data_IF_317767785656
#
_entry.id   IF_317767785656
#
_cell.length_a   1.000
_cell.length_b   1.000
_cell.length_c   1.000
_cell.angle_alpha   90.00
_cell.angle_beta   90.00
_cell.angle_gamma   90.00
#
_symmetry.space_group_name_H-M   'P 1'
#
loop_
_entity.id
_entity.type
_entity.pdbx_description
1 polymer ?
#
# COMPACT_ATOMS: atom_id res chain seq x y z
N UNK A 1 23.66 -6.05 1.00
CA UNK A 1 23.12 -7.23 1.56
C UNK A 1 23.24 -8.11 0.25
N UNK A 2 24.00 -8.76 -0.18
CA UNK A 2 23.31 -9.91 -1.18
C UNK A 2 22.94 -11.17 -0.62
N UNK A 3 21.48 -11.91 -0.98
CA UNK A 3 21.00 -13.00 0.12
C UNK A 3 20.86 -14.17 -1.46
N UNK A 4 21.28 -13.92 -2.48
CA UNK A 4 21.85 -14.92 -3.36
C UNK A 4 20.75 -14.58 -4.31
N UNK A 5 20.55 -15.97 -4.94
CA UNK A 5 19.24 -15.88 -6.38
C UNK A 5 18.18 -16.58 -5.93
N UNK A 6 16.46 -16.31 -5.53
CA UNK A 6 16.02 -16.70 -5.66
C UNK A 6 14.88 -16.71 -6.42
N UNK A 7 13.33 -17.74 -6.28
CA UNK A 7 12.30 -17.61 -7.21
C UNK A 7 11.37 -16.59 -6.84
N UNK A 8 10.22 -16.31 -6.87
CA UNK A 8 9.23 -15.46 -6.68
C UNK A 8 8.82 -15.97 -5.58
N UNK A 9 8.36 -15.43 -4.03
CA UNK A 9 7.19 -16.17 -2.84
C UNK A 9 6.53 -16.50 -3.17
N UNK A 10 5.54 -16.02 -3.85
CA UNK A 10 4.02 -16.05 -4.50
C UNK A 10 4.06 -16.98 -5.47
N UNK A 11 4.93 -17.52 -6.71
CA UNK A 11 5.10 -18.41 -7.48
C UNK A 11 4.95 -19.89 -6.93
N UNK A 12 3.32 -20.47 -6.42
CA UNK A 12 3.58 -21.56 -5.92
C UNK A 12 3.61 -22.36 -6.68
N UNK A 13 4.32 -23.65 -7.06
CA UNK A 13 4.88 -24.49 -7.41
C UNK A 13 3.51 -25.65 -7.75
N UNK A 14 2.77 -26.15 -9.08
CA UNK A 14 2.03 -27.20 -9.26
C UNK A 14 2.26 -28.41 -7.93
N UNK A 15 1.44 -29.16 -7.88
CA UNK A 15 1.18 -30.35 -6.85
C UNK A 15 2.65 -31.27 -7.54
N UNK A 16 2.76 -32.50 -6.27
CA UNK A 16 4.28 -33.24 -6.92
C UNK A 16 4.04 -33.83 -8.35
N UNK A 17 4.63 -33.94 -9.03
CA UNK A 17 5.05 -34.01 -10.18
C UNK A 17 4.96 -33.38 -11.58
N UNK A 18 4.36 -32.68 -11.52
CA UNK A 18 4.85 -31.57 -12.72
C UNK A 18 5.78 -30.88 -12.91
N UNK A 19 6.45 -30.74 -14.47
CA UNK A 19 8.00 -29.62 -14.30
C UNK A 19 7.70 -28.74 -14.44
N UNK A 20 7.68 -27.57 -13.41
CA UNK A 20 7.82 -26.76 -13.39
C UNK A 20 8.75 -25.89 -13.22
N UNK A 21 9.48 -24.95 -14.30
CA UNK A 21 10.39 -24.12 -14.33
C UNK A 21 10.39 -22.70 -13.42
N UNK A 22 10.85 -22.52 -12.62
CA UNK A 22 10.52 -21.00 -11.50
C UNK A 22 11.93 -20.25 -12.10
N UNK A 23 11.34 -19.03 -12.11
CA UNK A 23 12.22 -18.10 -12.61
C UNK A 23 12.74 -17.73 -11.60
N UNK A 24 14.64 -17.59 -11.33
CA UNK A 24 15.10 -16.99 -10.26
C UNK A 24 15.81 -15.63 -10.44
N UNK A 25 15.35 -14.51 -9.84
CA UNK A 25 16.14 -13.52 -9.48
C UNK A 25 17.06 -13.29 -8.59
N UNK A 26 18.05 -12.15 -8.84
CA UNK A 26 18.64 -11.94 -7.93
C UNK A 26 18.49 -11.23 -6.44
N UNK A 27 18.62 -11.56 -5.55
CA UNK A 27 17.80 -10.71 -4.15
C UNK A 27 18.63 -9.86 -3.86
N UNK A 28 19.01 -9.03 -3.93
CA UNK A 28 20.12 -7.80 -3.13
C UNK A 28 19.33 -6.67 -2.69
N UNK A 29 19.74 -6.02 -1.17
CA UNK A 29 19.38 -5.24 -1.11
C UNK A 29 20.47 -4.09 -0.75
N UNK A 30 20.10 -3.12 -0.92
CA UNK A 30 21.00 -1.53 -1.21
C UNK A 30 20.52 -0.88 -0.17
N UNK A 31 21.57 0.04 0.49
CA UNK A 31 21.13 1.18 0.86
C UNK A 31 21.56 2.48 0.47
N UNK A 32 20.90 3.87 0.05
CA UNK A 32 21.41 5.02 -0.98
C UNK A 32 21.94 5.68 0.31
N UNK A 33 23.34 5.76 0.16
CA UNK A 33 24.30 6.69 1.08
C UNK A 33 24.19 8.43 1.65
N UNK A 34 22.83 8.62 0.82
CA UNK A 34 22.51 10.20 0.42
C UNK A 34 21.21 10.42 1.72
N UNK A 35 20.18 9.24 1.37
CA UNK A 35 18.70 9.55 1.80
C UNK A 35 18.60 8.29 2.77
N UNK A 36 19.76 7.59 2.88
CA UNK A 36 19.31 6.58 3.67
C UNK A 36 18.15 5.11 3.36
N UNK A 37 17.57 5.89 2.75
CA UNK A 37 16.59 4.42 1.85
C UNK A 37 16.88 3.38 2.01
N UNK A 38 16.79 2.70 2.15
CA UNK A 38 16.83 0.42 1.47
C UNK A 38 15.87 0.26 0.72
N UNK A 39 16.47 -0.25 -0.18
CA UNK A 39 15.33 -1.07 -1.21
C UNK A 39 15.92 -2.44 -1.91
N UNK A 40 15.35 -3.20 -2.56
CA UNK A 40 16.00 -3.76 -3.23
C UNK A 40 16.81 -3.30 -4.69
N UNK A 41 17.66 -3.62 -5.30
CA UNK A 41 18.66 -3.35 -6.46
C UNK A 41 18.02 -4.17 -7.81
N UNK A 42 17.03 -5.30 -7.27
CA UNK A 42 16.46 -6.11 -8.37
C UNK A 42 15.13 -5.91 -8.67
N UNK A 43 14.49 -4.81 -9.64
CA UNK A 43 13.60 -4.95 -9.77
C UNK A 43 12.56 -6.05 -10.87
N UNK A 44 11.74 -6.60 -10.16
CA UNK A 44 10.68 -7.57 -10.77
C UNK A 44 9.39 -6.89 -11.56
N UNK A 45 9.12 -7.13 -12.87
CA UNK A 45 7.78 -6.15 -13.41
C UNK A 45 6.83 -6.75 -12.33
N UNK A 46 5.99 -6.07 -12.22
CA UNK A 46 5.16 -6.07 -11.40
C UNK A 46 3.73 -6.62 -11.50
N UNK A 47 4.13 -6.94 -13.10
CA UNK A 47 2.58 -7.92 -13.35
C UNK A 47 3.13 -9.01 -13.56
N UNK A 48 4.08 -9.58 -12.97
CA UNK A 48 4.00 -11.13 -12.72
C UNK A 48 3.42 -11.16 -11.09
N UNK A 49 3.44 -10.52 -10.24
CA UNK A 49 2.92 -10.77 -9.02
C UNK A 49 1.64 -10.27 -8.84
N UNK A 50 0.83 -8.73 -9.88
CA UNK A 50 0.15 -8.41 -9.13
C UNK A 50 -1.42 -8.73 -9.92
N UNK A 51 -1.06 -9.39 -11.62
CA UNK A 51 -2.02 -9.58 -12.57
C UNK A 51 -2.94 -10.86 -12.09
N UNK A 52 -2.80 -11.47 -11.16
CA UNK A 52 -3.41 -12.68 -10.68
C UNK A 52 -2.72 -13.23 -9.45
N UNK A 53 -3.20 -11.79 -8.42
CA UNK A 53 -2.97 -11.72 -7.13
C UNK A 53 -3.74 -12.58 -6.16
N UNK A 54 -3.11 -13.51 -5.51
CA UNK A 54 -3.93 -14.78 -4.97
C UNK A 54 -4.44 -14.40 -4.07
N UNK A 55 -4.18 -12.83 -3.21
CA UNK A 55 -4.42 -12.60 -1.86
C UNK A 55 -6.04 -11.66 -1.82
N UNK A 56 -6.55 -12.04 -1.16
CA UNK A 56 -8.05 -11.16 -0.38
C UNK A 56 -8.10 -10.82 1.06
N UNK A 57 -7.89 -9.61 1.39
CA UNK A 57 -7.63 -9.05 2.74
C UNK A 57 -8.96 -9.92 3.27
N UNK A 58 -9.90 -9.91 2.41
CA UNK A 58 -11.41 -10.39 3.79
C UNK A 58 -11.42 -12.08 4.20
N UNK A 59 -10.15 -12.65 3.69
CA UNK A 59 -9.96 -14.38 4.27
C UNK A 59 -9.38 -14.09 5.69
N UNK A 60 -8.48 -13.50 5.69
CA UNK A 60 -8.43 -13.49 7.27
C UNK A 60 -8.60 -12.49 8.61
N UNK A 61 -9.28 -13.07 9.40
CA UNK A 61 -10.00 -12.45 10.55
C UNK A 61 -9.54 -11.18 11.70
N UNK A 62 -8.18 -11.66 11.44
CA UNK A 62 -7.37 -10.87 12.37
C UNK A 62 -6.90 -9.24 11.11
N UNK A 63 -7.33 -9.76 10.08
CA UNK A 63 -7.31 -8.08 9.21
C UNK A 63 -8.40 -7.07 9.68
N UNK A 64 -9.75 -8.08 9.29
CA UNK A 64 -11.05 -7.49 10.12
C UNK A 64 -11.42 -6.59 10.51
N UNK A 65 -10.67 -7.37 11.88
CA UNK A 65 -10.53 -7.05 13.48
C UNK A 65 -9.52 -5.31 13.15
N UNK A 66 -8.58 -5.49 12.48
CA UNK A 66 -7.86 -4.49 12.79
C UNK A 66 -8.62 -3.17 11.43
N UNK A 67 -9.18 -3.66 10.67
CA UNK A 67 -9.94 -2.62 9.37
C UNK A 67 -10.93 -1.97 9.98
N UNK A 68 -11.83 -2.38 11.06
CA UNK A 68 -12.51 -2.19 11.85
C UNK A 68 -12.02 -1.36 12.51
N UNK A 69 -11.07 -1.24 13.63
CA UNK A 69 -10.50 -0.55 14.30
C UNK A 69 -9.92 0.65 13.01
N UNK A 70 -9.28 0.62 12.38
CA UNK A 70 -8.42 1.44 12.16
C UNK A 70 -9.67 2.87 11.32
N UNK A 71 -10.72 1.77 10.99
CA UNK A 71 -11.62 2.89 10.03
C UNK A 71 -12.53 3.72 11.22
N UNK A 72 -12.79 2.90 12.50
CA UNK A 72 -13.35 3.60 13.60
C UNK A 72 -12.40 4.72 14.10
N UNK A 73 -11.07 4.51 14.79
CA UNK A 73 -10.29 5.09 14.24
C UNK A 73 -10.65 6.50 14.06
N UNK A 74 -10.19 6.56 12.50
CA UNK A 74 -9.87 7.25 11.82
C UNK A 74 -11.16 8.41 11.23
N UNK A 75 -12.61 7.48 11.46
CA UNK A 75 -13.58 8.40 11.45
C UNK A 75 -13.83 9.13 12.88
N UNK A 76 -13.40 9.02 13.96
CA UNK A 76 -13.30 9.50 14.94
C UNK A 76 -12.62 10.79 14.87
N UNK A 77 -11.64 10.81 14.22
CA UNK A 77 -10.30 11.77 14.11
C UNK A 77 -10.68 12.68 12.67
N UNK A 78 -11.15 12.64 11.53
CA UNK A 78 -11.25 13.01 10.44
C UNK A 78 -12.62 13.56 9.95
N UNK A 79 -13.38 12.12 10.23
CA UNK A 79 -15.49 12.07 9.75
C UNK A 79 -15.71 13.06 10.23
N UNK A 80 -15.56 14.59 10.78
CA UNK A 80 -16.48 15.49 11.32
C UNK A 80 -17.26 16.22 10.18
N UNK A 81 -17.32 16.04 8.95
CA UNK A 81 -17.95 16.25 8.02
C UNK A 81 -18.93 15.50 7.06
N UNK A 82 -19.86 16.49 6.74
CA UNK A 82 -21.27 16.01 5.81
C UNK A 82 -20.06 15.66 4.45
N UNK A 83 -20.68 14.50 3.68
CA UNK A 83 -19.65 14.22 2.58
C UNK A 83 -18.26 13.88 2.66
N UNK A 84 -18.48 12.68 3.62
CA UNK A 84 -16.81 12.34 3.95
C UNK A 84 -16.51 11.51 2.74
N UNK A 85 -15.26 11.78 2.46
CA UNK A 85 -15.24 11.02 0.90
C UNK A 85 -13.82 10.41 1.08
N UNK A 86 -13.39 9.10 0.82
CA UNK A 86 -12.27 8.01 1.34
C UNK A 86 -11.71 7.39 -0.27
N UNK A 87 -10.63 7.92 -0.50
CA UNK A 87 -9.87 7.21 -1.51
C UNK A 87 -9.05 6.38 -0.72
N UNK A 88 -9.34 4.90 -0.98
CA UNK A 88 -8.19 3.51 -1.27
C UNK A 88 -7.05 3.65 -2.36
N UNK A 89 -6.23 3.50 -1.98
CA UNK A 89 -4.97 2.95 -3.07
C UNK A 89 -4.08 1.76 -2.35
N UNK A 90 -4.41 0.71 -3.26
CA UNK A 90 -4.03 -0.71 -2.97
C UNK A 90 -5.44 -1.17 -2.48
N UNK A 91 -6.49 -0.70 -2.66
CA UNK A 91 -7.52 -1.45 -1.68
C UNK A 91 -8.53 -2.78 -2.01
N UNK A 92 -7.45 -3.62 -2.69
CA UNK A 92 -7.51 -5.05 -2.78
C UNK A 92 -9.12 -5.53 -2.92
N UNK A 93 -9.85 -5.95 -2.06
CA UNK A 93 -11.20 -6.57 -2.31
C UNK A 93 -11.62 -5.68 -1.61
N UNK A 94 -11.72 -4.63 -1.59
CA UNK A 94 -12.78 -3.30 -0.82
C UNK A 94 -13.45 -3.47 0.98
N UNK A 95 -12.25 -4.74 1.31
CA UNK A 95 -12.26 -4.90 2.60
C UNK A 95 -12.64 -3.58 3.67
N UNK A 96 -11.69 -2.42 3.87
CA UNK A 96 -11.79 -1.25 4.23
C UNK A 96 -12.18 0.01 4.08
N UNK A 97 -12.56 0.03 2.66
CA UNK A 97 -13.70 0.63 2.20
C UNK A 97 -14.80 0.43 2.53
N UNK A 98 -15.10 -0.82 2.72
CA UNK A 98 -16.83 -1.61 3.09
C UNK A 98 -16.92 -1.01 4.53
N UNK A 99 -15.54 -0.90 5.32
CA UNK A 99 -15.83 -0.84 6.86
C UNK A 99 -16.34 0.97 7.47
N UNK A 100 -15.12 2.12 6.06
CA UNK A 100 -16.09 3.16 5.84
C UNK A 100 -17.18 3.54 5.39
N UNK A 101 -17.45 2.65 4.15
CA UNK A 101 -19.05 2.84 3.69
C UNK A 101 -20.05 2.51 4.82
N UNK A 102 -19.87 1.55 5.78
CA UNK A 102 -20.84 1.18 6.73
C UNK A 102 -20.52 3.00 7.70
N UNK A 103 -19.65 3.62 8.10
CA UNK A 103 -19.97 4.76 8.61
C UNK A 103 -20.08 5.84 8.12
N UNK A 104 -20.88 5.48 6.78
CA UNK A 104 -21.58 6.74 5.69
C UNK A 104 -20.87 7.12 5.67
N UNK A 105 -19.43 6.99 4.54
CA UNK A 105 -18.37 8.05 4.29
C UNK A 105 -19.10 7.53 2.54
N UNK A 106 -18.53 8.29 1.44
CA UNK A 106 -18.28 7.82 0.09
C UNK A 106 -16.82 7.18 0.16
N UNK A 107 -16.88 6.16 -0.85
CA UNK A 107 -15.94 4.97 -0.89
C UNK A 107 -15.67 5.14 -2.32
N UNK A 108 -13.88 5.06 -2.65
CA UNK A 108 -13.04 4.78 -3.88
C UNK A 108 -11.77 3.88 -3.76
N UNK A 109 -11.88 2.67 -4.00
CA UNK A 109 -10.78 1.83 -4.07
C UNK A 109 -10.10 2.15 -5.25
N UNK A 110 -8.71 1.76 -5.71
CA UNK A 110 -8.06 1.71 -6.52
C UNK A 110 -6.66 0.36 -6.28
N UNK A 111 -6.74 -0.42 -7.27
CA UNK A 111 -6.08 -1.39 -6.75
C UNK A 111 -5.83 -2.34 -8.85
N UNK A 112 -4.64 -3.39 -8.86
CA UNK A 112 -4.69 -3.11 -9.73
C UNK A 112 -5.03 -4.63 -10.64
N UNK A 113 -5.29 -5.70 -9.15
CA UNK A 113 -5.66 -7.16 -9.14
C UNK A 113 -6.76 -7.20 -9.42
N UNK A 114 -7.20 -7.65 -11.02
CA UNK A 114 -8.71 -7.95 -11.28
C UNK A 114 -9.69 -8.71 -10.67
N UNK A 115 -9.17 -9.75 -10.06
CA UNK A 115 -10.06 -10.62 -9.13
C UNK A 115 -10.86 -9.91 -7.82
N UNK A 116 -9.56 -9.38 -7.36
CA UNK A 116 -10.16 -8.49 -6.09
C UNK A 116 -11.09 -7.18 -6.14
N UNK A 117 -10.84 -6.54 -7.09
CA UNK A 117 -11.38 -5.30 -7.25
C UNK A 117 -12.82 -5.89 -7.78
N UNK A 118 -12.75 -6.62 -8.85
CA UNK A 118 -14.03 -7.25 -9.43
C UNK A 118 -14.95 -7.87 -7.70
N UNK A 119 -14.42 -8.41 -6.99
CA UNK A 119 -15.42 -8.78 -6.23
C UNK A 119 -15.71 -7.16 -5.16
N UNK A 120 -14.81 -6.61 -5.40
CA UNK A 120 -15.45 -5.27 -4.65
C UNK A 120 -16.04 -4.39 -5.34
N UNK A 121 -16.34 -4.64 -6.61
CA UNK A 121 -17.65 -3.47 -7.39
C UNK A 121 -18.86 -4.96 -6.96
N UNK A 122 -18.72 -6.30 -7.14
CA UNK A 122 -19.95 -6.88 -6.58
C UNK A 122 -20.64 -7.25 -5.55
N UNK A 123 -19.76 -6.25 -4.37
CA UNK A 123 -20.21 -5.68 -3.28
C UNK A 123 -20.74 -4.58 -3.00
N UNK A 124 -20.64 -3.56 -3.93
CA UNK A 124 -21.00 -2.23 -3.98
C UNK A 124 -19.52 -1.52 -3.36
N UNK A 125 -18.97 -1.50 -3.57
CA UNK A 125 -17.76 -0.42 -3.63
C UNK A 125 -17.24 -0.36 -4.63
N UNK A 126 -17.54 0.93 -4.88
CA UNK A 126 -16.81 1.51 -6.38
C UNK A 126 -15.10 1.61 -5.95
N UNK A 127 -14.74 0.63 -7.01
CA UNK A 127 -13.08 0.14 -7.25
C UNK A 127 -13.30 0.59 -8.84
N UNK A 128 -11.26 1.05 -9.13
CA UNK A 128 -10.94 1.27 -10.01
C UNK A 128 -9.48 0.03 -10.34
N UNK A 129 -10.10 -0.58 -11.60
CA UNK A 129 -8.77 -1.71 -11.87
C UNK A 129 -7.45 -0.95 -12.38
N UNK A 130 -7.03 -0.36 -11.91
CA UNK A 130 -5.54 0.30 -12.32
C UNK A 130 -4.52 0.61 -11.11
N UNK A 131 -3.13 0.72 -11.91
CA UNK A 131 -2.13 0.82 -10.92
C UNK A 131 -2.48 2.34 -10.69
N UNK A 132 -2.30 3.18 -9.41
CA UNK A 132 -2.66 4.15 -8.47
C UNK A 132 -1.44 5.26 -9.26
N UNK A 133 -1.64 6.22 -10.82
CA UNK A 133 -0.86 7.19 -10.71
C UNK A 133 -0.97 8.06 -10.85
N UNK A 134 -0.44 9.15 -11.26
CA UNK A 134 -1.16 10.50 -11.55
C UNK A 134 -1.89 10.55 -12.72
N UNK A 135 -2.04 9.87 -13.69
CA UNK A 135 -2.81 9.89 -15.13
C UNK A 135 -4.35 9.27 -14.29
N UNK A 136 -4.24 8.42 -13.14
CA UNK A 136 -5.70 7.98 -12.92
C UNK A 136 -6.37 8.95 -11.64
N UNK A 137 -5.08 9.60 -10.87
CA UNK A 137 -5.40 10.44 -10.18
C UNK A 137 -6.09 11.83 -10.60
N UNK A 138 -5.62 12.34 -11.92
CA UNK A 138 -6.36 13.64 -12.79
C UNK A 138 -8.04 13.01 -12.84
N UNK A 139 -8.07 11.60 -13.51
CA UNK A 139 -9.47 10.96 -13.62
C UNK A 139 -10.45 10.98 -12.52
N UNK A 140 -9.72 10.34 -11.45
CA UNK A 140 -10.55 10.96 -9.90
C UNK A 140 -11.09 12.17 -10.00
N UNK A 141 -9.95 13.03 -9.74
CA UNK A 141 -10.33 14.31 -9.41
C UNK A 141 -11.53 15.17 -10.37
N UNK A 142 -11.47 14.64 -11.46
CA UNK A 142 -12.50 15.42 -12.58
C UNK A 142 -14.05 14.61 -12.49
N UNK A 143 -13.89 13.28 -12.22
CA UNK A 143 -14.89 12.82 -11.87
C UNK A 143 -15.84 12.41 -10.39
N UNK A 144 -14.93 12.09 -9.10
CA UNK A 144 -15.52 12.59 -7.91
C UNK A 144 -15.12 13.54 -6.85
N UNK A 145 -14.27 14.47 -7.44
CA UNK A 145 -13.56 15.36 -7.19
C UNK A 145 -12.66 15.27 -5.43
N UNK A 146 -12.58 16.22 -4.70
CA UNK A 146 -10.98 16.07 -3.56
C UNK A 146 -11.83 14.88 -2.32
N UNK A 147 -10.87 14.46 -2.20
CA UNK A 147 -11.19 13.74 -0.92
C UNK A 147 -11.17 13.67 0.32
N UNK A 148 -11.82 13.81 1.57
CA UNK A 148 -11.44 14.03 2.82
C UNK A 148 -10.13 13.44 3.04
N UNK A 149 -10.02 11.92 2.86
CA UNK A 149 -8.94 11.18 3.56
C UNK A 149 -8.80 9.95 1.99
N UNK A 150 -7.28 9.88 2.60
CA UNK A 150 -6.48 9.20 1.88
C UNK A 150 -5.66 7.79 2.42
N UNK A 151 -6.08 7.04 1.87
CA UNK A 151 -5.03 5.91 2.57
C UNK A 151 -4.38 5.20 1.55
N UNK A 152 -3.33 4.57 2.23
CA UNK A 152 -2.68 3.79 1.49
C UNK A 152 -1.81 2.74 2.24
N UNK A 153 -2.52 1.53 2.49
CA UNK A 153 -1.90 0.69 3.70
C UNK A 153 -0.95 -0.55 2.92
N UNK A 154 0.28 -0.56 3.25
CA UNK A 154 1.12 -1.47 2.69
C UNK A 154 1.10 -1.34 1.32
N UNK A 155 1.30 -0.58 0.27
CA UNK A 155 1.50 -0.19 -1.06
C UNK A 155 2.83 0.24 -1.25
N UNK A 156 3.46 1.22 -0.31
CA UNK A 156 4.61 1.94 -0.52
C UNK A 156 5.57 0.85 -1.03
N UNK A 157 5.93 -0.04 -0.29
CA UNK A 157 6.98 -0.81 0.09
C UNK A 157 6.33 -1.88 -1.53
N UNK A 158 5.69 -1.57 -2.17
CA UNK A 158 5.29 -2.93 -3.13
C UNK A 158 5.76 -1.87 -4.84
N UNK A 159 5.96 -0.59 -4.32
CA UNK A 159 5.90 0.16 -6.05
C UNK A 159 7.48 0.98 -6.47
N UNK A 160 7.94 0.44 -7.17
CA UNK A 160 9.33 1.53 -7.68
C UNK A 160 8.69 2.61 -8.22
N UNK A 161 7.16 3.00 -8.60
CA UNK A 161 7.25 4.29 -9.08
C UNK A 161 6.68 5.34 -7.94
N UNK A 162 7.56 5.07 -6.64
CA UNK A 162 7.14 6.24 -5.89
C UNK A 162 6.82 7.80 -6.45
N UNK A 163 7.60 8.00 -7.05
CA UNK A 163 7.14 9.54 -7.57
C UNK A 163 6.33 9.86 -8.43
N UNK A 164 5.44 9.09 -8.92
CA UNK A 164 4.42 9.23 -10.02
C UNK A 164 3.03 9.12 -9.04
N UNK A 165 3.15 7.74 -7.79
CA UNK A 165 2.22 7.87 -6.81
C UNK A 165 1.69 8.94 -6.19
N UNK A 166 3.19 9.79 -5.81
CA UNK A 166 3.22 10.98 -4.84
C UNK A 166 3.08 12.22 -5.78
N UNK A 167 3.28 12.16 -7.01
CA UNK A 167 2.83 13.45 -7.54
C UNK A 167 0.82 13.43 -7.81
N UNK A 168 0.25 11.88 -7.93
CA UNK A 168 -1.17 11.49 -7.98
C UNK A 168 -1.65 12.29 -6.18
N UNK A 169 -0.90 11.52 -5.71
CA UNK A 169 -1.64 11.76 -4.16
C UNK A 169 -1.46 13.65 -4.01
N UNK A 170 -0.52 14.25 -4.69
CA UNK A 170 -0.52 15.61 -4.48
C UNK A 170 -1.46 16.59 -5.21
N UNK A 171 -2.30 15.97 -6.41
CA UNK A 171 -3.32 16.11 -6.76
C UNK A 171 -5.14 16.12 -6.67
N UNK A 172 -4.74 14.94 -6.08
CA UNK A 172 -5.53 14.52 -4.90
C UNK A 172 -5.41 15.49 -3.49
N UNK A 173 -4.97 16.08 -2.92
CA UNK A 173 -4.56 16.79 -1.64
C UNK A 173 -4.78 18.08 -1.69
N UNK A 174 -6.14 18.81 -1.01
CA UNK A 174 -6.00 20.36 -0.44
C UNK A 174 -5.22 20.37 0.73
N UNK A 175 -5.60 21.36 1.90
CA UNK A 175 -5.27 21.41 3.02
C UNK A 175 -6.50 21.30 3.97
N UNK A 176 -7.10 20.80 3.63
CA UNK A 176 -8.05 19.68 4.03
C UNK A 176 -7.82 18.28 4.25
N UNK A 177 -7.66 17.86 3.28
CA UNK A 177 -7.18 16.67 2.82
C UNK A 177 -5.88 15.86 4.00
N UNK A 178 -6.55 14.38 4.64
CA UNK A 178 -5.36 13.69 5.37
C UNK A 178 -5.25 12.54 4.26
N UNK A 179 -3.85 12.35 3.93
CA UNK A 179 -2.93 11.33 3.60
C UNK A 179 -2.78 10.53 5.09
N UNK A 180 -3.32 9.12 4.87
CA UNK A 180 -3.02 7.99 5.76
C UNK A 180 -1.87 7.08 5.24
N UNK A 181 -0.28 7.15 5.15
CA UNK A 181 0.44 5.75 4.99
C UNK A 181 0.81 5.12 6.12
N UNK A 182 0.40 3.33 5.87
CA UNK A 182 0.99 2.45 6.67
C UNK A 182 1.94 1.64 5.92
N UNK A 183 2.85 1.37 6.83
CA UNK A 183 4.29 0.90 6.04
C UNK A 183 5.02 -0.32 7.01
N UNK A 184 5.20 -1.22 6.70
CA UNK A 184 6.72 -2.26 7.62
C UNK A 184 7.09 -1.38 8.04
N UNK A 185 7.60 -1.40 9.47
CA UNK A 185 9.05 -0.08 9.42
C UNK A 185 10.51 -1.10 9.23
N UNK A 186 10.98 -0.22 8.48
CA UNK A 186 12.33 -0.92 7.85
C UNK A 186 12.82 -1.34 9.52
N UNK A 187 13.02 -0.03 10.15
CA UNK A 187 13.97 -0.21 11.37
C UNK A 187 13.59 -1.71 12.44
N UNK A 188 12.67 -2.11 12.33
CA UNK A 188 12.24 -3.32 12.98
C UNK A 188 12.01 -4.08 11.98
N UNK A 189 12.92 -4.70 10.99
CA UNK A 189 12.96 -5.41 10.24
C UNK A 189 14.05 -5.74 10.11
N UNK A 190 15.14 -5.01 10.61
CA UNK A 190 16.65 -4.78 11.18
C UNK A 190 16.51 -5.18 11.80
N UNK A 191 16.69 -5.10 13.24
CA UNK A 191 16.09 -4.50 14.63
C UNK A 191 15.84 -6.09 15.09
N UNK A 192 14.92 -6.73 14.45
CA UNK A 192 13.98 -7.94 14.50
C UNK A 192 14.68 -9.16 13.93
N UNK A 193 15.44 -9.18 13.28
CA UNK A 193 16.21 -9.40 11.96
C UNK A 193 14.93 -10.70 11.18
N UNK A 194 14.20 -10.03 10.56
CA UNK A 194 12.67 -10.04 10.17
C UNK A 194 13.57 -10.11 8.23
N UNK A 195 14.35 -11.40 8.39
CA UNK A 195 14.64 -11.46 6.55
C UNK A 195 13.94 -12.11 6.00
N UNK A 196 12.90 -12.97 6.54
CA UNK A 196 11.86 -13.44 5.40
C UNK A 196 10.78 -12.60 4.84
N UNK A 197 10.63 -11.10 5.36
CA UNK A 197 10.01 -9.58 4.50
C UNK A 197 10.79 -9.33 3.74
N UNK A 198 12.18 -10.30 3.18
CA UNK A 198 13.05 -9.54 2.58
C UNK A 198 12.60 -10.40 1.18
N UNK A 199 11.90 -9.93 -0.13
CA UNK A 199 11.61 -10.45 -0.83
C UNK A 199 11.04 -10.12 -1.87
N UNK A 200 10.82 -9.98 -3.51
CA UNK A 200 11.22 -9.08 -4.61
C UNK A 200 9.65 -8.54 -5.13
N UNK A 201 8.51 -8.61 -3.93
CA UNK A 201 7.46 -7.83 -3.61
C UNK A 201 7.78 -6.24 -3.24
N UNK A 202 8.48 -6.46 -1.91
CA UNK A 202 8.98 -5.64 -1.46
C UNK A 202 10.03 -4.98 -1.55
N UNK A 203 10.19 -3.93 -2.94
CA UNK A 203 10.57 -3.67 -3.39
C UNK A 203 11.69 -2.15 -2.51
N UNK A 204 11.13 -1.52 -1.55
CA UNK A 204 11.46 -0.36 -0.28
C UNK A 204 11.15 -1.06 1.45
N UNK A 205 12.14 -0.68 1.98
CA UNK A 205 11.81 -0.76 3.43
C UNK A 205 11.46 0.60 3.87
N UNK A 206 10.91 1.09 4.49
CA UNK A 206 10.32 2.46 4.85
C UNK A 206 11.33 2.87 6.24
N UNK A 207 11.88 3.86 6.52
CA UNK A 207 11.62 4.35 7.69
C UNK A 207 11.54 5.95 7.73
N UNK A 208 11.52 6.30 8.89
CA UNK A 208 11.01 7.74 9.05
C UNK A 208 12.30 8.60 8.22
N UNK A 209 13.63 8.32 9.15
CA UNK A 209 14.53 8.77 8.21
C UNK A 209 14.78 9.43 6.99
N UNK A 210 14.22 7.86 6.35
CA UNK A 210 14.42 8.62 4.81
C UNK A 210 13.29 8.60 4.17
N UNK A 211 11.89 8.29 4.61
CA UNK A 211 10.70 8.70 4.31
C UNK A 211 10.48 10.38 4.17
N UNK A 212 10.57 11.01 5.42
CA UNK A 212 10.62 12.48 6.28
C UNK A 212 10.74 13.39 5.07
N UNK A 213 12.52 13.66 4.67
CA UNK A 213 12.71 14.20 3.85
C UNK A 213 12.11 13.89 2.11
N UNK A 214 11.56 13.09 1.68
CA UNK A 214 10.96 12.47 0.53
C UNK A 214 9.55 13.27 0.39
N UNK A 215 8.53 12.95 1.74
CA UNK A 215 7.60 13.66 1.40
C UNK A 215 7.55 15.48 1.23
N UNK A 216 8.61 15.67 2.13
CA UNK A 216 8.96 17.31 2.10
C UNK A 216 9.17 17.96 0.70
N UNK A 217 9.99 16.47 -0.11
CA UNK A 217 10.25 17.36 -1.16
C UNK A 217 8.66 17.71 -2.52
N UNK A 218 7.40 16.87 -1.58
CA UNK A 218 6.53 16.92 -2.30
C UNK A 218 5.74 18.34 -1.83
N UNK A 219 6.11 18.98 -0.77
CA UNK A 219 5.22 19.76 0.35
C UNK A 219 4.52 19.31 1.43
N UNK A 220 4.31 17.73 1.24
CA UNK A 220 3.95 17.13 2.13
C UNK A 220 4.40 16.87 3.86
N UNK A 221 3.74 17.60 4.72
CA UNK A 221 3.76 17.70 6.12
C UNK A 221 3.58 16.77 7.15
N UNK A 222 3.98 15.73 7.75
CA UNK A 222 4.10 14.76 8.41
C UNK A 222 3.82 15.32 9.95
N UNK A 223 2.51 15.37 10.63
CA UNK A 223 1.93 15.88 11.87
C UNK A 223 1.63 14.81 12.84
N UNK A 224 1.61 13.51 12.72
CA UNK A 224 1.73 12.80 13.44
C UNK A 224 2.13 10.97 13.14
N UNK A 225 2.80 10.16 13.95
CA UNK A 225 3.22 9.15 13.44
C UNK A 225 3.04 7.97 14.68
N UNK A 226 2.11 7.00 14.32
CA UNK A 226 1.83 5.48 15.16
C UNK A 226 2.65 4.68 14.95
N UNK A 227 3.20 4.04 16.15
CA UNK A 227 3.81 2.69 15.85
C UNK A 227 2.60 1.91 16.50
N UNK A 228 2.85 0.42 15.74
CA UNK A 228 2.20 -0.55 16.67
C UNK A 228 2.74 -1.62 16.01
N UNK A 229 1.81 -3.16 16.32
CA UNK A 229 2.77 -4.74 16.14
C UNK A 229 1.70 -5.37 15.12
N UNK A 230 2.11 -5.02 13.72
CA UNK A 230 1.62 -5.74 12.67
C UNK A 230 2.87 -6.16 11.71
N UNK A 231 2.96 -7.09 11.27
CA UNK A 231 3.75 -7.42 10.15
C UNK A 231 5.53 -7.16 10.97
N UNK A 232 5.50 -7.59 12.01
CA UNK A 232 6.83 -7.51 12.86
C UNK A 232 7.73 -6.32 13.13
N UNK A 233 6.61 -4.98 12.99
CA UNK A 233 6.30 -3.80 13.21
C UNK A 233 5.99 -2.49 12.47
N UNK A 234 5.17 -1.92 12.06
CA UNK A 234 4.76 -1.03 11.23
C UNK A 234 4.48 0.48 11.96
N UNK A 235 4.31 1.54 11.29
CA UNK A 235 4.05 2.97 10.93
C UNK A 235 3.03 3.10 10.57
N UNK A 236 2.28 4.19 11.15
CA UNK A 236 1.24 4.62 10.54
C UNK A 236 1.74 5.93 10.40
N UNK A 237 1.98 6.84 9.28
CA UNK A 237 2.06 8.75 9.16
C UNK A 237 1.03 8.67 8.70
N UNK A 238 0.77 10.19 9.42
CA UNK A 238 -0.86 11.04 9.27
C UNK A 238 0.02 12.37 8.46
N UNK A 239 -0.16 12.85 7.19
CA UNK A 239 0.20 13.66 6.40
C UNK A 239 -0.80 14.89 6.38
#
# INVERSE_FOLDING_TARGET
>A
LDLGKTPLANELQPARGAKFKQEIFDLIVGKCDDCMHIQLLTMVNPSKFFKNYPYFSKINSTTDVRFQNLSSSLDRRYGERNDNFLIEIGSNDGSLCAKFLSLGWRVLGVDPAESPVRYALENGIDSICDYFSSSVAENILDKYGLPNLIIANNVLAHSDHLRDIFLGIKLLMNNQTVLVLEVSYGLKVFENFLFDTIYHEHTSYHTLFSILPFLDSYGLKVFDVEQFDAHGGSIRIHI
#
